data_IF_405030206179
#
_entry.id   IF_405030206179
#
_cell.length_a   1.000
_cell.length_b   1.000
_cell.length_c   1.000
_cell.angle_alpha   90.00
_cell.angle_beta   90.00
_cell.angle_gamma   90.00
#
_symmetry.space_group_name_H-M   'P 1'
#
loop_
_entity.id
_entity.type
_entity.pdbx_description
1 polymer ?
#
# COMPACT_ATOMS: atom_id res chain seq x y z
N UNK A 1 -8.81 15.18 22.74
CA UNK A 1 -9.70 15.60 22.03
C UNK A 1 -9.34 15.40 20.40
N UNK A 2 -10.16 15.66 19.38
CA UNK A 2 -10.00 15.50 17.98
C UNK A 2 -9.14 16.50 17.82
N UNK A 3 -8.37 16.19 16.91
CA UNK A 3 -7.39 17.04 16.49
C UNK A 3 -8.20 17.96 15.18
N UNK A 4 -8.97 19.39 15.72
CA UNK A 4 -9.29 20.34 14.88
C UNK A 4 -8.73 20.59 13.63
N UNK A 5 -8.72 20.20 12.64
CA UNK A 5 -8.08 20.77 11.21
C UNK A 5 -8.05 22.17 11.01
N UNK A 6 -7.15 22.98 11.30
CA UNK A 6 -7.62 24.79 11.03
C UNK A 6 -8.16 24.74 9.05
N UNK A 7 -7.39 24.15 8.28
CA UNK A 7 -7.52 24.28 6.85
C UNK A 7 -7.55 22.71 6.06
N UNK A 8 -7.87 23.46 4.94
CA UNK A 8 -8.37 22.16 4.06
C UNK A 8 -6.51 21.91 3.91
N UNK A 9 -5.44 22.50 3.55
CA UNK A 9 -4.30 22.58 3.59
C UNK A 9 -4.19 21.50 4.55
N UNK A 10 -3.63 21.30 5.64
CA UNK A 10 -3.58 20.71 6.66
C UNK A 10 -3.99 19.02 6.70
N UNK A 11 -5.31 19.06 6.38
CA UNK A 11 -6.37 17.53 5.74
C UNK A 11 -5.63 17.07 4.98
N UNK A 12 -4.68 17.57 3.87
CA UNK A 12 -4.33 16.52 2.70
C UNK A 12 -2.62 16.73 2.95
N UNK A 13 -2.21 17.69 3.81
CA UNK A 13 -0.61 17.14 4.07
C UNK A 13 -0.34 15.95 5.18
N UNK A 14 -1.68 15.96 6.08
CA UNK A 14 -1.69 14.53 7.18
C UNK A 14 -2.55 13.14 6.26
N UNK A 15 -3.44 13.70 4.92
CA UNK A 15 -3.62 12.07 5.03
C UNK A 15 -2.13 11.48 3.02
N UNK A 16 -1.58 12.74 2.99
CA UNK A 16 -0.39 12.33 1.43
C UNK A 16 0.56 11.73 2.59
N UNK A 17 0.70 12.40 3.88
CA UNK A 17 1.91 12.26 4.49
C UNK A 17 1.71 10.84 5.32
N UNK A 18 0.77 10.68 5.77
CA UNK A 18 -0.27 9.15 6.22
C UNK A 18 -0.01 8.16 5.10
N UNK A 19 -0.50 8.10 4.14
CA UNK A 19 -0.17 7.43 2.61
C UNK A 19 1.02 7.10 2.34
N UNK A 20 2.04 7.97 2.14
CA UNK A 20 3.21 7.60 1.74
C UNK A 20 4.39 6.95 2.81
N UNK A 21 4.21 7.69 4.27
CA UNK A 21 4.98 6.63 5.10
C UNK A 21 4.40 5.36 5.56
N UNK A 22 2.99 4.71 5.31
CA UNK A 22 2.83 3.55 5.43
C UNK A 22 2.95 2.98 4.51
N UNK A 23 2.76 3.29 3.49
CA UNK A 23 3.73 2.26 1.98
C UNK A 23 4.73 1.94 2.59
N UNK A 24 5.61 3.38 2.79
CA UNK A 24 6.90 2.73 3.18
C UNK A 24 7.54 2.07 4.26
N UNK A 25 6.86 2.42 5.08
CA UNK A 25 7.27 1.95 6.31
C UNK A 25 6.93 0.56 6.12
N UNK A 26 5.44 -0.16 5.71
CA UNK A 26 5.40 -1.18 5.38
C UNK A 26 6.04 -2.19 4.78
N UNK A 27 6.61 -1.33 3.28
CA UNK A 27 7.78 -2.21 2.51
C UNK A 27 9.03 -2.49 3.08
N UNK A 28 9.29 -1.78 3.85
CA UNK A 28 10.67 -1.71 4.45
C UNK A 28 10.37 -2.79 5.67
N UNK A 29 9.50 -2.78 6.14
CA UNK A 29 8.86 -4.18 7.70
C UNK A 29 9.22 -5.92 6.67
N UNK A 30 8.15 -5.67 5.23
CA UNK A 30 8.10 -6.64 5.22
C UNK A 30 9.52 -7.10 4.57
N UNK A 31 10.62 -6.50 3.52
CA UNK A 31 11.50 -6.42 3.45
C UNK A 31 12.83 -6.69 4.60
N UNK A 32 12.57 -6.47 5.98
CA UNK A 32 13.31 -6.93 6.81
C UNK A 32 12.89 -8.39 7.49
N UNK A 33 11.99 -8.42 7.19
CA UNK A 33 10.89 -9.87 8.02
C UNK A 33 11.83 -10.92 6.67
N UNK A 34 11.69 -10.85 5.27
CA UNK A 34 11.95 -11.47 4.30
C UNK A 34 13.29 -12.19 4.32
N UNK A 35 14.57 -11.23 4.93
CA UNK A 35 15.90 -11.61 5.40
C UNK A 35 16.19 -12.36 7.09
N UNK A 36 15.46 -12.71 7.61
CA UNK A 36 14.96 -12.95 9.02
C UNK A 36 15.63 -13.97 9.10
N UNK A 37 15.61 -14.89 7.97
CA UNK A 37 16.08 -16.25 7.55
C UNK A 37 15.73 -17.73 8.37
N UNK A 38 14.92 -17.62 9.84
CA UNK A 38 14.39 -18.15 10.40
C UNK A 38 12.90 -17.59 10.68
N UNK A 39 11.91 -18.98 10.76
CA UNK A 39 10.43 -19.25 10.93
C UNK A 39 10.09 -18.73 12.18
N UNK A 40 10.36 -18.66 13.02
CA UNK A 40 10.23 -18.37 14.10
C UNK A 40 9.57 -17.05 14.59
N UNK A 41 10.95 -16.12 14.60
CA UNK A 41 10.97 -15.20 14.74
C UNK A 41 10.70 -13.67 13.66
N UNK A 42 10.48 -14.02 11.96
CA UNK A 42 9.58 -13.89 10.44
C UNK A 42 8.35 -14.62 10.91
N UNK A 43 7.68 -15.17 11.45
CA UNK A 43 6.30 -15.16 12.15
C UNK A 43 6.15 -14.03 13.37
N UNK A 44 6.41 -14.28 14.18
CA UNK A 44 6.63 -12.90 15.46
C UNK A 44 6.34 -11.61 14.61
N UNK A 45 7.66 -11.26 13.73
CA UNK A 45 7.50 -9.78 13.24
C UNK A 45 6.31 -10.04 12.53
N UNK A 46 5.72 -10.94 11.53
CA UNK A 46 4.88 -10.73 10.48
C UNK A 46 3.41 -10.41 11.46
N UNK A 47 3.64 -11.29 12.90
CA UNK A 47 1.99 -11.06 13.65
C UNK A 47 2.19 -9.58 14.42
N UNK A 48 3.22 -9.27 14.33
CA UNK A 48 3.51 -7.67 15.34
C UNK A 48 2.99 -6.53 13.81
N UNK A 49 3.82 -6.25 12.53
CA UNK A 49 3.32 -5.83 11.65
C UNK A 49 1.54 -6.03 11.71
N UNK A 50 1.03 -7.08 11.58
CA UNK A 50 -0.34 -7.10 10.82
C UNK A 50 -1.29 -6.59 12.15
N UNK A 51 -0.52 -6.39 13.53
CA UNK A 51 -1.33 -5.97 14.45
C UNK A 51 -1.13 -4.51 14.87
N UNK A 52 -0.09 -4.15 14.04
CA UNK A 52 0.14 -2.53 14.02
C UNK A 52 -0.76 -1.93 12.55
N UNK A 53 -0.93 -2.74 11.84
CA UNK A 53 -1.47 -2.33 10.88
C UNK A 53 -2.99 -2.27 11.11
N UNK A 54 -3.62 -2.80 11.93
CA UNK A 54 -5.49 -2.80 12.54
C UNK A 54 -5.11 -1.47 13.31
N UNK A 55 -4.22 -1.67 14.57
CA UNK A 55 -4.16 -0.57 15.45
C UNK A 55 -3.88 0.62 15.41
N UNK A 56 -3.44 1.13 14.66
CA UNK A 56 -2.80 2.39 14.41
C UNK A 56 -3.75 2.97 13.73
N UNK A 57 -4.54 2.28 12.21
CA UNK A 57 -5.65 3.39 11.93
C UNK A 57 -6.81 3.52 12.57
N UNK A 58 -6.73 2.53 13.49
CA UNK A 58 -8.05 2.66 14.64
C UNK A 58 -8.17 3.74 15.52
N UNK A 59 -6.93 3.72 15.79
CA UNK A 59 -6.14 5.03 16.80
C UNK A 59 -6.18 6.58 16.29
N UNK A 60 -5.79 6.64 14.98
CA UNK A 60 -5.66 7.65 14.13
C UNK A 60 -7.62 7.86 13.72
N UNK A 61 -8.27 7.24 13.14
CA UNK A 61 -9.34 7.20 12.98
C UNK A 61 -10.40 8.35 14.46
N UNK A 62 -9.51 8.09 15.75
CA UNK A 62 -10.55 8.85 16.93
C UNK A 62 -9.49 10.58 16.79
N UNK A 63 -8.33 10.18 16.51
CA UNK A 63 -7.28 11.10 17.01
C UNK A 63 -7.03 12.53 15.00
N UNK A 64 -6.73 11.75 14.50
CA UNK A 64 -6.54 12.07 13.03
C UNK A 64 -7.21 11.23 11.62
N UNK A 65 -8.35 11.93 11.48
CA UNK A 65 -8.89 11.00 10.68
C UNK A 65 -8.62 11.14 9.48
N UNK A 66 -7.93 12.13 8.96
CA UNK A 66 -7.61 12.07 7.45
C UNK A 66 -6.14 11.31 7.33
N UNK A 67 -5.45 11.08 8.63
CA UNK A 67 -4.07 10.29 8.74
C UNK A 67 -4.78 8.62 8.04
N UNK A 68 -5.70 8.47 9.26
CA UNK A 68 -6.33 6.80 9.29
C UNK A 68 -6.73 6.75 7.52
N UNK A 69 -7.41 7.69 6.91
CA UNK A 69 -8.11 7.77 5.48
C UNK A 69 -7.02 7.09 4.66
N UNK A 70 -5.66 8.22 5.05
CA UNK A 70 -4.74 7.62 4.38
C UNK A 70 -4.04 6.40 4.14
N UNK A 71 -4.19 5.93 5.52
CA UNK A 71 -3.21 4.35 5.89
C UNK A 71 -4.06 3.01 4.78
N UNK A 72 -5.56 3.58 5.29
CA UNK A 72 -6.71 2.94 3.97
C UNK A 72 -6.93 2.91 3.41
N UNK A 73 -6.55 4.32 2.04
CA UNK A 73 -5.94 3.61 0.73
C UNK A 73 -4.51 3.36 0.68
N UNK A 74 -3.94 3.67 1.45
CA UNK A 74 -2.43 2.72 1.26
C UNK A 74 -2.37 1.31 1.56
N UNK A 75 -3.55 0.55 1.90
CA UNK A 75 -3.61 -0.54 2.03
C UNK A 75 -4.30 -1.18 0.90
N UNK A 76 -4.99 -0.09 0.27
CA UNK A 76 -5.96 -1.25 -0.52
C UNK A 76 -5.19 -0.24 -1.99
N UNK A 77 -4.48 0.50 -2.25
CA UNK A 77 -3.56 0.72 -3.23
C UNK A 77 -2.77 -0.43 -3.54
N UNK A 78 -2.10 -1.14 -2.19
CA UNK A 78 -1.25 -2.17 -1.98
C UNK A 78 -2.10 -3.48 -2.33
N UNK A 79 -2.77 -3.59 -1.53
CA UNK A 79 -3.60 -5.11 -2.08
C UNK A 79 -3.86 -5.19 -3.26
N UNK A 80 -4.64 -4.00 -4.01
CA UNK A 80 -4.62 -3.97 -5.29
C UNK A 80 -3.56 -4.01 -6.33
N UNK A 81 -2.48 -3.55 -6.04
CA UNK A 81 -0.66 -4.25 -6.58
C UNK A 81 -0.36 -5.37 -6.37
N UNK A 82 -1.05 -6.27 -5.34
CA UNK A 82 -0.78 -7.36 -5.36
C UNK A 82 -1.36 -8.19 -6.06
N UNK A 83 -2.72 -7.44 -6.13
CA UNK A 83 -3.80 -8.86 -7.69
C UNK A 83 -3.21 -8.40 -8.52
N UNK A 84 -2.84 -7.02 -8.72
CA UNK A 84 -2.30 -7.03 -10.22
C UNK A 84 -1.24 -7.15 -10.52
N UNK A 85 -0.17 -7.32 -9.82
CA UNK A 85 0.73 -8.62 -9.87
C UNK A 85 0.51 -10.23 -10.00
N UNK A 86 -0.11 -10.62 -9.04
CA UNK A 86 -0.86 -11.85 -9.41
C UNK A 86 -1.12 -12.18 -10.21
N UNK A 87 -2.10 -11.65 -11.61
CA UNK A 87 -2.52 -12.14 -12.60
C UNK A 87 -1.68 -11.53 -13.69
N UNK A 88 -1.03 -10.59 -13.58
CA UNK A 88 0.67 -10.79 -14.49
C UNK A 88 1.27 -11.33 -14.17
N UNK A 89 1.44 -12.29 -13.09
CA UNK A 89 2.43 -13.14 -13.16
C UNK A 89 1.37 -14.12 -13.25
N UNK A 90 0.87 -14.88 -13.60
CA UNK A 90 -0.04 -15.68 -13.89
C UNK A 90 -0.18 -15.92 -15.37
N UNK A 91 -0.54 -15.01 -15.86
CA UNK A 91 -0.56 -14.55 -17.45
C UNK A 91 0.47 -14.90 -18.08
N UNK A 92 1.53 -14.27 -17.26
CA UNK A 92 2.98 -14.85 -17.83
C UNK A 92 3.44 -16.05 -17.51
N UNK A 93 3.28 -16.81 -16.60
CA UNK A 93 3.50 -18.44 -16.58
C UNK A 93 2.97 -18.82 -18.06
N UNK A 94 1.53 -18.59 -18.08
CA UNK A 94 0.73 -18.80 -19.44
C UNK A 94 1.47 -19.23 -20.79
N UNK A 95 1.85 -17.62 -20.99
CA UNK A 95 2.44 -17.32 -21.92
C UNK A 95 4.22 -17.67 -22.48
N UNK A 96 4.99 -18.66 -21.58
CA UNK A 96 6.16 -19.21 -21.20
C UNK A 96 7.02 -17.87 -20.50
N UNK A 97 6.78 -17.50 -19.40
CA UNK A 97 7.74 -16.55 -18.85
C UNK A 97 8.49 -17.21 -17.79
N UNK A 98 8.04 -18.22 -17.09
CA UNK A 98 9.14 -18.97 -16.64
C UNK A 98 10.51 -19.24 -16.64
N UNK A 99 10.63 -19.41 -18.45
CA UNK A 99 11.42 -19.89 -19.19
C UNK A 99 12.15 -18.37 -19.74
N UNK A 100 11.43 -17.27 -19.76
CA UNK A 100 11.79 -15.94 -20.65
C UNK A 100 11.57 -14.69 -19.75
N UNK A 101 12.68 -14.74 -18.97
CA UNK A 101 12.63 -13.21 -18.23
C UNK A 101 12.19 -11.69 -18.50
N UNK A 102 12.24 -11.59 -20.09
CA UNK A 102 12.06 -10.92 -20.71
C UNK A 102 10.25 -10.51 -20.73
N UNK A 103 9.54 -11.74 -20.77
CA UNK A 103 8.30 -11.82 -21.22
C UNK A 103 8.02 -11.20 -19.59
N UNK A 104 8.04 -11.97 -18.71
CA UNK A 104 8.03 -11.91 -17.09
C UNK A 104 8.01 -10.31 -16.60
N UNK A 105 9.19 -9.54 -17.18
CA UNK A 105 9.38 -8.44 -16.99
C UNK A 105 8.47 -7.48 -17.56
N UNK A 106 8.20 -7.66 -19.19
CA UNK A 106 7.32 -6.77 -19.81
C UNK A 106 5.38 -7.24 -19.28
N UNK A 107 4.79 -8.42 -18.63
CA UNK A 107 3.89 -8.18 -18.43
C UNK A 107 3.76 -7.51 -16.90
N UNK A 108 4.76 -7.56 -16.10
CA UNK A 108 5.05 -6.72 -14.52
C UNK A 108 4.93 -5.10 -14.87
N UNK A 109 5.80 -4.66 -15.91
CA UNK A 109 5.44 -3.72 -16.29
C UNK A 109 4.42 -2.90 -17.10
N UNK A 110 3.63 -3.70 -17.93
CA UNK A 110 2.61 -3.33 -18.30
C UNK A 110 1.75 -3.66 -16.90
N UNK A 111 1.50 -4.21 -16.04
CA UNK A 111 0.42 -4.54 -14.88
C UNK A 111 0.67 -3.25 -13.78
N UNK A 112 2.08 -2.59 -14.25
CA UNK A 112 2.29 -1.54 -13.08
C UNK A 112 1.47 -0.05 -13.81
N UNK A 113 1.74 -0.45 -15.10
CA UNK A 113 0.84 0.65 -15.85
C UNK A 113 -0.40 0.99 -15.71
N UNK A 114 -0.72 -0.54 -15.74
CA UNK A 114 -2.51 -0.29 -15.72
C UNK A 114 -3.15 -0.14 -14.61
N UNK A 115 -2.28 -0.43 -13.26
CA UNK A 115 -2.55 -0.57 -11.91
C UNK A 115 -2.15 1.19 -11.70
N UNK A 116 -1.58 1.91 -12.13
CA UNK A 116 -1.06 3.16 -12.00
C UNK A 116 -1.71 4.42 -12.62
N UNK A 117 -2.67 3.19 -13.86
CA UNK A 117 -3.69 4.59 -14.79
C UNK A 117 -4.70 4.28 -13.80
N UNK A 118 -5.13 3.14 -13.45
CA UNK A 118 -6.50 3.04 -12.76
C UNK A 118 -6.68 3.59 -11.46
N UNK A 119 -5.15 3.65 -10.25
CA UNK A 119 -4.92 4.17 -9.24
C UNK A 119 -5.25 5.48 -9.50
N UNK A 120 -5.35 6.49 -10.53
CA UNK A 120 -4.95 7.69 -10.60
C UNK A 120 -6.60 8.27 -10.56
N UNK A 121 -7.11 7.60 -10.95
CA UNK A 121 -8.91 8.27 -10.62
C UNK A 121 -9.01 8.32 -9.55
N UNK A 122 -8.91 6.95 -8.70
CA UNK A 122 -9.74 7.23 -7.35
C UNK A 122 -8.38 8.13 -6.58
N UNK A 123 -7.37 8.16 -6.34
CA UNK A 123 -6.98 9.13 -5.21
C UNK A 123 -6.93 10.47 -6.10
N UNK A 124 -7.03 10.85 -7.50
CA UNK A 124 -7.70 12.23 -7.74
C UNK A 124 -8.76 12.75 -7.48
N UNK A 125 -10.10 11.69 -7.31
CA UNK A 125 -11.30 11.85 -6.54
C UNK A 125 -11.14 12.04 -4.89
N UNK A 126 -10.20 11.30 -4.20
CA UNK A 126 -10.01 11.72 -2.75
C UNK A 126 -9.42 13.16 -3.11
N UNK A 127 -8.43 13.34 -3.69
CA UNK A 127 -7.75 14.46 -3.72
C UNK A 127 -8.82 15.52 -3.96
N UNK A 128 -9.94 15.64 -4.53
CA UNK A 128 -11.09 16.61 -4.52
C UNK A 128 -11.62 16.24 -3.80
N UNK A 129 -12.28 15.73 -3.22
CA UNK A 129 -13.04 15.71 -2.11
C UNK A 129 -12.93 16.50 -0.66
N UNK A 130 -11.49 16.19 -0.64
CA UNK A 130 -10.79 17.17 0.75
C UNK A 130 -10.37 18.74 0.78
N UNK A 131 -10.89 18.66 -1.23
CA UNK A 131 -10.58 20.49 -1.30
C UNK A 131 -11.94 21.19 -0.73
#
# INVERSE_FOLDING_TARGET
>A
MPHAYADARDKRIDFWTAFVVWIVANAICIVAISRVGSPAPGLIASAVLLLTNIAVPIVLAFTRSFAAMGILVAFATAFALTIAEGVFFTASDFAGGISNIRIQVGFLVAGLILFAIGAFFPLRAIHQSIR
#
